data_IF_056432837005
#
_entry.id   IF_056432837005
#
_cell.length_a   1.000
_cell.length_b   1.000
_cell.length_c   1.000
_cell.angle_alpha   90.00
_cell.angle_beta   90.00
_cell.angle_gamma   90.00
#
_symmetry.space_group_name_H-M   'P 1'
#
loop_
_entity.id
_entity.type
_entity.pdbx_description
1 polymer ?
#
# COMPACT_ATOMS: atom_id res chain seq x y z
N UNK A 1 -2.21 -9.37 -28.67
CA UNK A 1 -1.81 -9.74 -27.22
C UNK A 1 -2.11 -9.28 -26.28
N UNK A 2 -2.74 -10.36 -25.63
CA UNK A 2 -3.03 -9.74 -24.03
C UNK A 2 -1.63 -10.61 -23.29
N UNK A 3 -0.89 -9.33 -22.70
CA UNK A 3 0.22 -9.49 -21.63
C UNK A 3 -0.78 -10.12 -20.48
N UNK A 4 -0.96 -10.96 -20.52
CA UNK A 4 -1.01 -11.57 -18.67
C UNK A 4 0.42 -11.16 -17.91
N UNK A 5 0.16 -10.20 -17.27
CA UNK A 5 1.57 -10.01 -16.08
C UNK A 5 0.92 -10.95 -15.46
N UNK A 6 1.50 -12.25 -15.17
CA UNK A 6 2.03 -12.98 -14.02
C UNK A 6 1.90 -12.04 -12.56
N UNK A 7 0.99 -12.41 -11.96
CA UNK A 7 1.98 -11.60 -10.17
C UNK A 7 2.80 -12.22 -9.91
N UNK A 8 3.22 -11.43 -8.86
CA UNK A 8 4.81 -11.94 -8.57
C UNK A 8 4.95 -13.34 -7.83
N UNK A 9 6.14 -13.86 -7.99
CA UNK A 9 5.75 -15.55 -7.78
C UNK A 9 5.35 -15.48 -6.23
N UNK A 10 5.06 -17.04 -5.46
CA UNK A 10 5.39 -17.29 -4.33
C UNK A 10 6.22 -16.90 -2.81
N UNK A 11 7.34 -17.00 -3.65
CA UNK A 11 8.67 -16.06 -3.01
C UNK A 11 8.67 -14.20 -3.11
N UNK A 12 8.54 -14.04 -4.21
CA UNK A 12 8.59 -12.63 -4.26
C UNK A 12 6.79 -12.23 -3.14
N UNK A 13 6.28 -12.87 -3.12
CA UNK A 13 5.30 -12.38 -2.44
C UNK A 13 5.45 -12.58 -1.06
N UNK A 14 6.12 -13.53 -0.59
CA UNK A 14 5.93 -13.84 0.74
C UNK A 14 7.47 -12.86 1.33
N UNK A 15 8.82 -12.67 0.55
CA UNK A 15 9.39 -11.93 0.73
C UNK A 15 9.01 -10.31 0.81
N UNK A 16 7.87 -10.20 0.15
CA UNK A 16 7.10 -8.85 0.12
C UNK A 16 6.94 -8.40 1.42
N UNK A 17 5.99 -9.75 2.38
CA UNK A 17 5.27 -9.39 3.07
C UNK A 17 6.33 -9.79 4.52
N UNK A 18 7.41 -10.16 4.25
CA UNK A 18 8.77 -10.13 5.51
C UNK A 18 9.29 -8.76 5.53
N UNK A 19 9.30 -8.49 4.35
CA UNK A 19 10.04 -6.90 4.36
C UNK A 19 8.51 -5.81 4.55
N UNK A 20 7.27 -5.95 4.54
CA UNK A 20 6.51 -4.94 5.36
C UNK A 20 6.21 -5.42 6.52
N UNK A 21 6.52 -6.26 7.26
CA UNK A 21 6.52 -6.79 9.03
C UNK A 21 7.76 -6.22 9.65
N UNK A 22 8.83 -5.94 8.74
CA UNK A 22 10.34 -5.12 9.33
C UNK A 22 9.99 -4.05 9.21
N UNK A 23 9.44 -3.12 8.73
CA UNK A 23 8.74 -2.10 8.16
C UNK A 23 7.66 -1.31 9.43
N UNK A 24 6.89 -2.29 9.24
CA UNK A 24 6.23 -2.15 10.80
C UNK A 24 6.74 -1.55 12.18
N UNK A 25 7.92 -2.81 12.10
CA UNK A 25 8.71 -2.62 13.51
C UNK A 25 9.22 -1.52 13.63
N UNK A 26 10.64 -1.39 12.38
CA UNK A 26 11.66 -0.45 12.19
C UNK A 26 10.54 1.10 12.21
N UNK A 27 9.24 1.55 11.98
CA UNK A 27 8.48 2.70 11.71
C UNK A 27 7.22 3.07 12.98
N UNK A 28 7.36 1.59 14.17
CA UNK A 28 6.81 1.74 15.00
C UNK A 28 5.16 1.41 15.34
N UNK A 29 4.87 0.59 14.13
CA UNK A 29 3.44 -0.11 14.37
C UNK A 29 2.80 0.41 13.04
N UNK A 30 2.04 0.14 12.65
CA UNK A 30 0.67 0.09 12.00
C UNK A 30 0.13 1.91 11.84
N UNK A 31 -0.08 2.43 13.21
CA UNK A 31 -0.71 3.44 13.64
C UNK A 31 0.33 4.73 13.20
N UNK A 32 1.11 4.62 13.62
CA UNK A 32 2.51 5.75 13.20
C UNK A 32 2.73 5.66 11.88
N UNK A 33 3.30 4.26 11.07
CA UNK A 33 3.16 4.43 9.41
C UNK A 33 1.80 4.85 9.14
N UNK A 34 0.57 4.69 9.38
CA UNK A 34 -0.68 6.00 8.97
C UNK A 34 -1.03 6.87 8.96
N UNK A 35 -0.49 7.68 9.94
CA UNK A 35 -0.08 9.08 10.47
C UNK A 35 0.87 9.60 9.31
N UNK A 36 2.10 8.76 9.15
CA UNK A 36 2.93 9.53 8.28
C UNK A 36 2.70 9.37 6.65
N UNK A 37 1.87 8.43 6.51
CA UNK A 37 1.59 8.14 5.10
C UNK A 37 0.34 9.05 4.56
N UNK A 38 -0.87 9.21 5.35
CA UNK A 38 -1.98 9.82 5.00
C UNK A 38 -2.11 11.18 5.81
N UNK A 39 -2.76 12.29 5.93
CA UNK A 39 -3.20 13.22 6.45
C UNK A 39 -4.24 12.61 7.26
N UNK A 40 -4.28 13.05 8.65
CA UNK A 40 -5.63 13.03 9.64
C UNK A 40 -5.71 13.83 10.13
N UNK A 41 -7.50 13.11 10.54
CA UNK A 41 -7.89 14.35 11.25
C UNK A 41 -7.35 14.59 13.18
N UNK A 42 -7.57 15.33 13.53
CA UNK A 42 -7.55 15.45 15.34
C UNK A 42 -8.22 14.38 15.61
N UNK A 43 -8.01 13.28 16.32
CA UNK A 43 -8.30 12.49 17.08
C UNK A 43 -8.66 11.07 16.00
N UNK A 44 -8.63 11.02 15.14
CA UNK A 44 -8.73 9.72 14.14
C UNK A 44 -7.89 9.02 14.75
N UNK A 45 -8.72 7.66 14.56
CA UNK A 45 -7.85 6.73 15.55
C UNK A 45 -7.62 5.36 14.45
N UNK A 46 -6.19 4.63 13.65
CA UNK A 46 -6.60 3.66 13.37
C UNK A 46 -7.89 2.70 13.92
N UNK A 47 -8.20 2.01 13.27
CA UNK A 47 -8.95 0.76 13.86
C UNK A 47 -8.46 -0.61 13.83
N UNK A 48 -7.86 -0.80 12.34
CA UNK A 48 -7.49 -1.81 11.61
C UNK A 48 -6.32 -1.80 10.34
N UNK A 49 -5.48 -2.48 10.47
CA UNK A 49 -5.08 -2.54 9.22
C UNK A 49 -4.75 -4.31 8.31
N UNK A 50 -4.74 -4.34 7.30
CA UNK A 50 -4.94 -5.13 6.68
C UNK A 50 -3.62 -5.80 5.66
N UNK A 51 -2.84 -6.63 5.42
CA UNK A 51 -2.22 -7.00 4.19
C UNK A 51 -3.21 -7.28 2.83
N UNK A 52 -2.71 -6.62 2.07
CA UNK A 52 -3.99 -7.17 1.08
C UNK A 52 -3.11 -6.71 -0.63
N UNK A 53 -4.09 -7.57 -1.51
CA UNK A 53 -3.56 -7.07 -2.96
C UNK A 53 -5.13 -6.22 -3.43
N UNK A 54 -4.62 -4.84 -3.80
CA UNK A 54 -5.89 -3.86 -4.47
C UNK A 54 -5.81 -4.06 -5.94
N UNK A 55 -6.99 -4.65 -6.84
CA UNK A 55 -6.88 -5.00 -7.68
C UNK A 55 -6.73 -3.67 -8.46
N UNK A 56 -6.13 -3.75 -9.53
CA UNK A 56 -5.77 -2.28 -10.60
C UNK A 56 -6.01 -2.83 -12.23
N UNK A 57 -6.15 -1.95 -13.20
CA UNK A 57 -6.13 -2.01 -14.40
C UNK A 57 -4.49 -2.86 -15.16
N UNK A 58 -4.39 -2.29 -14.36
CA UNK A 58 -2.75 -3.02 -14.64
C UNK A 58 -2.04 -3.96 -13.91
N UNK A 59 -3.11 -4.75 -13.36
CA UNK A 59 -2.94 -5.81 -12.44
C UNK A 59 -2.96 -6.06 -11.08
N UNK A 60 -2.96 -7.09 -9.93
CA UNK A 60 -3.16 -6.94 -8.41
C UNK A 60 -1.88 -5.97 -7.64
N UNK A 61 -2.22 -5.11 -6.88
CA UNK A 61 -0.76 -4.08 -5.88
C UNK A 61 -0.87 -4.35 -4.99
N UNK A 62 0.29 -4.94 -4.39
CA UNK A 62 0.38 -5.39 -3.16
C UNK A 62 0.26 -4.05 -2.09
N UNK A 63 -0.48 -3.96 -1.02
CA UNK A 63 -0.15 -3.20 0.25
C UNK A 63 -0.54 -3.46 1.38
N UNK A 64 -0.90 -2.32 2.16
CA UNK A 64 -1.61 -2.25 3.16
C UNK A 64 -3.24 -1.37 3.37
N UNK A 65 -4.32 -1.81 3.74
CA UNK A 65 -5.47 -1.24 3.95
C UNK A 65 -5.36 -0.73 5.36
N UNK A 66 -5.76 0.35 5.60
CA UNK A 66 -6.20 1.02 6.79
C UNK A 66 -7.70 1.43 6.90
N UNK A 67 -8.33 0.94 8.17
CA UNK A 67 -9.41 1.23 8.40
C UNK A 67 -9.52 2.50 9.73
N UNK A 68 -9.88 3.93 9.77
CA UNK A 68 -9.86 4.39 10.84
C UNK A 68 -11.09 4.53 11.09
N UNK A 69 -11.09 5.67 12.07
CA UNK A 69 -12.38 5.83 12.69
C UNK A 69 -13.16 7.33 11.68
N UNK A 70 -12.21 7.71 10.58
CA UNK A 70 -13.01 8.97 9.65
C UNK A 70 -12.53 8.84 7.78
N UNK A 71 -11.95 7.20 7.65
CA UNK A 71 -11.57 7.12 6.80
C UNK A 71 -11.43 5.78 6.26
N UNK A 72 -11.17 4.91 4.98
CA UNK A 72 -10.95 3.89 4.32
C UNK A 72 -9.39 4.35 3.44
N UNK A 73 -8.72 3.64 3.90
CA UNK A 73 -7.18 4.58 3.48
C UNK A 73 -6.03 3.21 2.69
N UNK A 74 -5.83 3.01 1.54
CA UNK A 74 -4.33 2.10 0.75
C UNK A 74 -3.30 2.76 0.43
N UNK A 75 -2.31 1.83 1.04
CA UNK A 75 -1.18 2.18 0.39
C UNK A 75 -0.52 0.77 -0.28
N UNK A 76 0.61 1.15 -1.08
CA UNK A 76 1.27 -0.30 -1.85
C UNK A 76 2.52 -0.36 -0.31
N UNK A 77 2.66 -1.66 -0.64
CA UNK A 77 4.27 -1.46 0.23
C UNK A 77 5.14 -1.51 -0.06
N UNK A 78 5.61 -1.38 -1.87
CA UNK A 78 6.78 -1.09 -2.56
C UNK A 78 6.29 0.13 -3.38
N UNK A 79 7.36 1.02 -4.37
CA UNK A 79 6.83 1.51 -5.06
C UNK A 79 6.96 1.07 -6.10
N UNK A 80 5.56 1.45 -7.24
CA UNK A 80 5.25 1.00 -8.73
C UNK A 80 6.38 1.67 -9.49
N UNK A 81 6.98 1.58 -10.45
CA UNK A 81 7.64 1.58 -11.93
C UNK A 81 6.50 2.08 -12.36
N UNK A 82 6.66 3.16 -13.28
CA UNK A 82 5.79 4.02 -14.29
C UNK A 82 6.80 4.66 -15.37
N UNK A 83 6.70 4.63 -16.82
CA UNK A 83 7.30 5.31 -17.86
C UNK A 83 7.15 7.10 -17.84
N UNK A 84 7.84 7.91 -17.69
CA UNK A 84 7.83 9.34 -18.04
C UNK A 84 9.08 9.56 -19.28
N UNK A 85 8.11 9.14 -20.58
CA UNK A 85 9.06 9.51 -21.42
C UNK A 85 9.73 8.23 -21.89
N UNK A 86 11.28 8.30 -21.80
CA UNK A 86 12.24 7.73 -21.86
C UNK A 86 12.39 7.25 -19.98
N UNK A 87 12.19 7.93 -19.28
CA UNK A 87 12.85 7.47 -17.92
C UNK A 87 11.46 6.55 -17.18
N UNK A 88 12.20 5.95 -16.37
CA UNK A 88 11.44 5.52 -15.60
C UNK A 88 11.55 5.95 -13.87
N UNK A 89 10.47 6.22 -13.43
CA UNK A 89 10.00 6.67 -12.25
C UNK A 89 9.40 5.87 -11.22
N UNK A 90 9.84 5.80 -9.85
CA UNK A 90 8.90 4.79 -9.00
C UNK A 90 8.09 5.91 -7.73
N UNK A 91 6.80 5.23 -7.55
CA UNK A 91 5.75 5.91 -6.77
C UNK A 91 5.07 4.97 -6.00
N UNK A 92 4.78 4.88 -5.13
CA UNK A 92 3.85 4.50 -3.99
C UNK A 92 2.41 4.67 -4.55
N UNK A 93 1.41 3.30 -4.79
CA UNK A 93 0.35 3.56 -5.20
C UNK A 93 -0.40 3.82 -3.97
N UNK A 94 -1.51 5.29 -4.17
CA UNK A 94 -1.76 5.91 -3.04
C UNK A 94 -2.91 6.22 -2.89
N UNK A 95 -4.14 5.63 -2.02
CA UNK A 95 -5.38 6.14 -2.23
C UNK A 95 -6.44 6.16 -0.89
N UNK A 96 -7.05 7.34 -0.89
CA UNK A 96 -7.80 7.42 0.53
C UNK A 96 -9.73 7.53 0.02
N UNK A 97 -10.66 7.38 0.79
CA UNK A 97 -11.97 7.77 0.85
C UNK A 97 -12.34 7.97 2.34
N UNK A 98 -12.72 9.17 2.71
CA UNK A 98 -13.36 9.47 3.77
C UNK A 98 -14.51 9.21 3.85
N UNK A 99 -15.51 8.82 5.30
CA UNK A 99 -16.53 8.32 5.64
C UNK A 99 -17.37 9.48 5.94
N UNK A 100 -18.13 9.70 4.99
CA UNK A 100 -19.23 11.35 5.41
C UNK A 100 -20.33 11.02 5.80
#
# INVERSE_FOLDING_TARGET
MLHMKTGPSLADTAMGRIAQGTKVIAEGGYEKIFQQTFDTLPEEQLKKSYACYLSTSAGPVMGTLYLSSAKLAFCSDTPLSYKVGDQTEWSYYKGERRDV
#
